data_IF_137253646233
#
_entry.id   IF_137253646233
#
_cell.length_a   1.000
_cell.length_b   1.000
_cell.length_c   1.000
_cell.angle_alpha   90.00
_cell.angle_beta   90.00
_cell.angle_gamma   90.00
#
_symmetry.space_group_name_H-M   'P 1'
#
loop_
_entity.id
_entity.type
_entity.pdbx_description
1 polymer ?
#
# COMPACT_ATOMS: atom_id res chain seq x y z
N UNK A 1 -13.07 -17.72 -19.75
CA UNK A 1 -12.22 -18.14 -18.78
C UNK A 1 -11.00 -17.86 -20.16
N UNK A 2 -10.97 -16.45 -20.96
CA UNK A 2 -10.13 -16.33 -21.97
C UNK A 2 -9.20 -15.09 -21.99
N UNK A 3 -9.87 -14.29 -21.06
CA UNK A 3 -9.30 -13.15 -20.42
C UNK A 3 -7.63 -13.40 -20.02
N UNK A 4 -7.68 -14.59 -18.92
CA UNK A 4 -6.13 -14.51 -18.25
C UNK A 4 -5.58 -15.67 -19.65
N UNK A 5 -6.00 -16.09 -20.08
CA UNK A 5 -4.86 -17.06 -21.39
C UNK A 5 -4.18 -16.07 -22.09
N UNK A 6 -4.90 -15.02 -22.60
CA UNK A 6 -3.71 -14.31 -23.61
C UNK A 6 -3.28 -13.58 -23.04
N UNK A 7 -3.27 -13.18 -21.69
CA UNK A 7 -2.53 -12.43 -20.42
C UNK A 7 -1.21 -13.72 -20.84
N UNK A 8 -1.41 -14.47 -20.84
CA UNK A 8 0.00 -15.53 -20.96
C UNK A 8 0.33 -15.96 -21.59
N UNK A 9 0.04 -16.05 -23.03
CA UNK A 9 0.47 -17.19 -24.41
C UNK A 9 1.21 -15.18 -25.43
N UNK A 10 0.55 -14.52 -25.00
CA UNK A 10 0.86 -13.31 -26.05
C UNK A 10 1.38 -12.16 -25.04
N UNK A 11 2.75 -12.03 -25.22
CA UNK A 11 3.68 -10.66 -24.60
C UNK A 11 3.15 -9.44 -24.65
N UNK A 12 2.62 -9.23 -26.00
CA UNK A 12 2.84 -8.08 -26.60
C UNK A 12 1.13 -7.35 -26.15
N UNK A 13 0.37 -8.16 -26.17
CA UNK A 13 -1.00 -8.31 -25.22
C UNK A 13 -0.84 -7.52 -23.86
N UNK A 14 0.46 -8.65 -23.39
CA UNK A 14 0.41 -7.96 -21.64
C UNK A 14 1.22 -6.98 -21.24
N UNK A 15 2.07 -6.30 -22.38
CA UNK A 15 2.80 -5.55 -22.71
C UNK A 15 2.11 -3.77 -22.78
N UNK A 16 0.80 -3.99 -23.52
CA UNK A 16 0.01 -3.10 -23.99
C UNK A 16 -1.08 -3.05 -23.09
N UNK A 17 -1.64 -3.94 -22.09
CA UNK A 17 -2.67 -4.08 -21.22
C UNK A 17 -1.81 -3.22 -20.08
N UNK A 18 -0.63 -3.72 -19.46
CA UNK A 18 -0.25 -2.95 -18.36
C UNK A 18 0.43 -1.71 -19.11
N UNK A 19 0.81 -1.31 -20.07
CA UNK A 19 0.87 0.23 -20.43
C UNK A 19 -0.18 0.85 -20.46
N UNK A 20 -1.53 0.35 -20.55
CA UNK A 20 -2.97 0.99 -20.66
C UNK A 20 -2.97 1.07 -18.48
N UNK A 21 -2.60 0.11 -18.09
CA UNK A 21 -2.69 0.78 -16.37
C UNK A 21 -1.75 1.63 -15.86
N UNK A 22 -0.54 1.75 -16.14
CA UNK A 22 0.40 3.15 -16.39
C UNK A 22 -0.30 3.99 -16.43
N UNK A 23 -0.84 4.29 -17.73
CA UNK A 23 -1.52 5.61 -18.45
C UNK A 23 -2.88 6.04 -16.70
N UNK A 24 -3.43 5.39 -16.44
CA UNK A 24 -4.54 5.22 -15.20
C UNK A 24 -3.62 5.43 -14.10
N UNK A 25 -2.55 5.03 -13.63
CA UNK A 25 -1.62 5.40 -12.65
C UNK A 25 -1.04 6.67 -12.79
N UNK A 26 -0.21 7.20 -13.70
CA UNK A 26 0.36 8.39 -14.21
C UNK A 26 -0.84 10.00 -14.22
N UNK A 27 -2.40 9.44 -14.91
CA UNK A 27 -3.04 10.28 -14.16
C UNK A 27 -3.47 10.68 -12.71
N UNK A 28 -3.64 9.41 -12.25
CA UNK A 28 -3.93 9.31 -10.40
C UNK A 28 -2.74 10.50 -9.80
N UNK A 29 -1.35 9.64 -10.53
CA UNK A 29 -0.63 10.56 -9.49
C UNK A 29 -0.47 12.05 -9.47
N UNK A 30 -0.76 13.05 -11.14
CA UNK A 30 -0.55 14.08 -11.45
C UNK A 30 -2.30 14.21 -11.03
N UNK A 31 -3.33 14.21 -10.84
CA UNK A 31 -4.46 14.27 -9.80
C UNK A 31 -4.39 14.69 -8.69
N UNK A 32 -3.26 13.32 -7.83
CA UNK A 32 -2.92 14.03 -6.67
C UNK A 32 -1.56 14.70 -6.47
N UNK A 33 -0.96 15.44 -7.31
CA UNK A 33 -0.42 16.45 -7.27
C UNK A 33 -0.91 17.53 -7.11
N UNK A 34 -1.75 17.78 -8.06
CA UNK A 34 -2.65 19.06 -8.35
C UNK A 34 -3.72 19.00 -7.00
N UNK A 35 -4.39 17.85 -6.28
CA UNK A 35 -5.04 18.06 -5.17
C UNK A 35 -3.55 18.54 -3.74
N UNK A 36 -2.57 18.58 -3.88
CA UNK A 36 -0.92 18.49 -3.09
C UNK A 36 -0.77 20.17 -3.01
N UNK A 37 -1.29 20.72 -4.42
CA UNK A 37 -0.86 21.23 -4.90
C UNK A 37 -2.56 22.80 -4.35
N UNK A 38 -3.52 22.08 -4.37
CA UNK A 38 -4.69 22.89 -3.95
C UNK A 38 -4.78 22.53 -2.37
N UNK A 39 -3.84 22.58 -1.72
CA UNK A 39 -3.59 22.41 -0.01
C UNK A 39 -4.80 21.55 0.51
N UNK A 40 -4.97 20.23 -0.34
CA UNK A 40 -6.34 19.31 -0.33
C UNK A 40 -5.52 18.41 1.21
N UNK A 41 -5.90 18.32 2.41
CA UNK A 41 -5.52 18.18 3.56
C UNK A 41 -5.49 16.35 3.81
N UNK A 42 -6.35 15.84 3.28
CA UNK A 42 -6.50 14.22 2.21
C UNK A 42 -5.10 13.48 1.91
N UNK A 43 -5.11 14.80 0.81
CA UNK A 43 -3.68 14.10 -0.31
C UNK A 43 -2.24 14.24 0.04
N UNK A 44 -2.58 15.37 1.26
CA UNK A 44 -0.78 15.73 1.66
C UNK A 44 -0.93 14.51 3.03
N UNK A 45 -1.81 14.26 3.36
CA UNK A 45 -1.65 13.30 4.74
C UNK A 45 -1.33 12.21 3.93
N UNK A 46 -1.92 11.46 2.81
CA UNK A 46 -1.49 9.74 2.22
C UNK A 46 -0.57 9.92 1.33
N UNK A 47 0.07 11.27 0.61
CA UNK A 47 1.23 11.41 0.18
C UNK A 47 2.74 11.76 0.87
N UNK A 48 2.27 12.45 2.56
CA UNK A 48 3.62 12.26 3.26
C UNK A 48 3.72 10.10 3.83
N UNK A 49 2.34 9.97 4.43
CA UNK A 49 2.31 8.62 4.49
C UNK A 49 2.71 7.60 3.97
N UNK A 50 3.09 7.91 2.58
CA UNK A 50 3.61 6.96 1.27
C UNK A 50 4.76 7.02 1.11
N UNK A 51 5.63 7.91 0.75
CA UNK A 51 6.37 8.77 0.48
C UNK A 51 7.37 9.25 1.65
N UNK A 52 6.66 9.59 2.37
CA UNK A 52 7.24 10.47 3.28
C UNK A 52 7.63 9.64 4.67
N UNK A 53 7.75 8.10 4.37
CA UNK A 53 7.83 7.19 5.88
C UNK A 53 9.33 7.66 6.49
N UNK A 54 10.83 7.77 5.07
CA UNK A 54 11.79 7.97 5.33
C UNK A 54 12.10 9.51 6.40
N UNK A 55 11.47 10.16 6.37
CA UNK A 55 11.04 11.92 6.83
C UNK A 55 10.33 11.35 8.85
N UNK A 56 10.00 10.70 8.98
CA UNK A 56 8.74 10.37 10.31
C UNK A 56 7.66 10.02 9.91
N UNK A 57 7.25 10.86 8.85
CA UNK A 57 5.61 10.38 8.81
C UNK A 57 5.42 8.73 8.40
N UNK A 58 5.39 7.96 9.51
CA UNK A 58 5.16 6.36 9.76
C UNK A 58 3.71 6.54 10.55
N UNK A 59 3.13 5.39 10.36
CA UNK A 59 1.72 5.45 11.29
C UNK A 59 2.60 4.38 12.18
N UNK A 60 2.06 4.64 13.30
CA UNK A 60 2.12 4.06 14.39
C UNK A 60 0.96 3.66 15.36
N UNK A 61 0.95 1.79 15.61
CA UNK A 61 -0.56 1.27 15.99
C UNK A 61 0.10 0.90 17.61
N UNK A 62 -0.43 1.72 18.23
CA UNK A 62 0.05 1.34 19.34
C UNK A 62 -1.02 -0.02 19.85
N UNK A 63 -0.72 -1.84 20.33
CA UNK A 63 -0.72 -2.70 20.27
C UNK A 63 -0.64 -2.98 21.95
N UNK A 64 -1.90 -2.77 22.53
CA UNK A 64 -1.57 -2.85 24.14
C UNK A 64 -2.59 -4.05 24.56
N UNK A 65 -1.24 -5.17 24.99
CA UNK A 65 -0.62 -6.44 24.94
C UNK A 65 -1.57 -7.04 26.43
N UNK A 66 -2.85 -7.60 27.07
CA UNK A 66 -4.14 -7.38 28.44
C UNK A 66 -3.63 -9.17 28.35
N UNK A 67 -2.74 -9.69 28.18
CA UNK A 67 -2.53 -11.15 28.49
C UNK A 67 -2.10 -11.71 29.49
N UNK A 68 -3.30 -11.99 30.56
CA UNK A 68 -3.13 -13.06 31.56
C UNK A 68 -2.01 -13.86 31.75
N UNK A 69 -0.78 -13.35 32.23
CA UNK A 69 0.35 -13.98 33.02
C UNK A 69 -0.26 -15.59 33.43
N UNK A 70 0.21 -16.55 32.87
CA UNK A 70 0.21 -17.72 33.69
C UNK A 70 1.46 -18.39 33.79
N UNK A 71 1.82 -18.17 35.04
CA UNK A 71 3.14 -18.96 35.49
C UNK A 71 2.66 -20.85 36.39
N UNK A 72 3.06 -21.64 35.31
CA UNK A 72 3.06 -23.00 35.74
C UNK A 72 4.06 -23.38 36.05
N UNK A 73 4.29 -23.27 37.50
CA UNK A 73 5.74 -24.16 38.14
C UNK A 73 6.02 -25.69 38.10
N UNK A 74 6.79 -26.12 37.37
CA UNK A 74 6.99 -27.57 37.10
C UNK A 74 7.83 -28.05 38.05
N UNK A 75 6.74 -28.83 39.44
CA UNK A 75 7.71 -29.50 40.18
C UNK A 75 8.17 -31.25 39.84
N UNK A 76 9.11 -30.92 39.80
CA UNK A 76 10.31 -32.51 38.88
C UNK A 76 9.81 -33.09 40.45
N UNK A 77 9.57 -34.39 39.57
CA UNK A 77 9.50 -35.60 40.80
C UNK A 77 10.78 -36.29 40.99
#
# INVERSE_FOLDING_TARGET
QTFYNYLQDDKDFAIKVKDVENIALDFAESALFQNIKDRREASIIFYLKTKGKGRGYIEKQEIEHSGKIITVTVEDD
#
